data_IF_832118573454
#
_entry.id   IF_832118573454
#
_cell.length_a   1.000
_cell.length_b   1.000
_cell.length_c   1.000
_cell.angle_alpha   90.00
_cell.angle_beta   90.00
_cell.angle_gamma   90.00
#
_symmetry.space_group_name_H-M   'P 1'
#
loop_
_entity.id
_entity.type
_entity.pdbx_description
1 polymer ?
#
# COMPACT_ATOMS: atom_id res chain seq x y z
N UNK A 1 7.50 24.10 -58.76
CA UNK A 1 7.85 23.13 -58.10
C UNK A 1 8.57 23.82 -56.64
N UNK A 2 7.41 23.28 -55.95
CA UNK A 2 7.56 23.66 -54.58
C UNK A 2 7.54 22.84 -53.58
N UNK A 3 9.07 22.66 -52.47
CA UNK A 3 9.89 22.17 -51.94
C UNK A 3 9.10 21.95 -50.60
N UNK A 4 9.02 21.06 -50.30
CA UNK A 4 8.23 20.56 -48.56
C UNK A 4 8.74 20.19 -47.71
N UNK A 5 8.91 20.42 -46.77
CA UNK A 5 9.60 20.83 -45.46
C UNK A 5 8.93 20.05 -44.89
N UNK A 6 9.42 18.81 -44.73
CA UNK A 6 9.11 17.85 -43.85
C UNK A 6 9.58 17.94 -42.21
N UNK A 7 8.94 18.71 -41.39
CA UNK A 7 9.11 19.06 -39.99
C UNK A 7 9.02 17.32 -39.34
N UNK A 8 10.09 16.57 -39.05
CA UNK A 8 9.90 15.80 -38.20
C UNK A 8 9.43 15.67 -36.46
N UNK A 9 8.39 15.36 -36.49
CA UNK A 9 7.72 15.05 -35.13
C UNK A 9 8.22 13.60 -34.47
N UNK A 10 9.59 14.21 -33.67
CA UNK A 10 10.01 13.86 -32.43
C UNK A 10 8.95 13.38 -31.90
N UNK A 11 8.39 12.44 -31.81
CA UNK A 11 7.37 11.88 -30.83
C UNK A 11 8.19 11.08 -29.59
N UNK A 12 8.03 11.86 -28.35
CA UNK A 12 8.57 11.63 -27.27
C UNK A 12 7.70 10.50 -26.64
N UNK A 13 8.05 9.25 -26.14
CA UNK A 13 7.36 7.67 -26.12
C UNK A 13 7.30 8.41 -24.75
N UNK A 14 6.16 8.90 -24.12
CA UNK A 14 5.50 9.31 -22.90
C UNK A 14 5.54 8.08 -22.33
N UNK A 15 6.25 8.26 -21.06
CA UNK A 15 6.03 7.33 -20.19
C UNK A 15 4.69 6.73 -19.70
N UNK A 16 4.02 5.89 -19.74
CA UNK A 16 2.41 6.16 -19.69
C UNK A 16 2.00 6.77 -18.00
N UNK A 17 1.71 7.83 -17.53
CA UNK A 17 1.22 8.16 -16.23
C UNK A 17 -0.35 7.77 -16.64
N UNK A 18 -0.68 7.07 -15.21
CA UNK A 18 -2.36 6.89 -15.42
C UNK A 18 -2.70 7.85 -14.71
N UNK A 19 -4.08 8.53 -14.51
CA UNK A 19 -4.37 9.56 -13.81
C UNK A 19 -5.65 9.47 -13.37
N UNK A 20 -6.00 8.97 -12.03
CA UNK A 20 -7.15 8.78 -11.25
C UNK A 20 -7.79 9.51 -10.57
N UNK A 21 -8.57 9.80 -10.41
CA UNK A 21 -9.69 11.33 -10.08
C UNK A 21 -10.72 10.44 -9.45
N UNK A 22 -10.72 10.44 -7.43
CA UNK A 22 -11.92 9.83 -6.99
C UNK A 22 -12.51 11.29 -6.15
N UNK A 23 -13.66 11.68 -5.93
CA UNK A 23 -14.07 12.32 -4.95
C UNK A 23 -14.56 11.66 -3.69
N UNK A 24 -13.57 12.21 -2.10
CA UNK A 24 -13.82 11.38 -0.92
C UNK A 24 -15.05 11.28 -0.50
N UNK A 25 -15.53 10.26 0.67
CA UNK A 25 -17.14 10.58 1.27
C UNK A 25 -17.21 12.23 1.58
N UNK A 26 -18.60 12.68 1.77
CA UNK A 26 -19.13 13.85 2.21
C UNK A 26 -18.62 14.77 1.08
N UNK A 27 -17.62 14.52 -0.23
CA UNK A 27 -17.74 15.49 -1.42
C UNK A 27 -16.71 16.57 -1.28
N UNK A 28 -15.94 17.06 -0.13
CA UNK A 28 -15.06 17.97 -0.10
C UNK A 28 -13.85 18.00 -0.05
N UNK A 29 -12.99 16.79 -0.55
CA UNK A 29 -11.76 16.10 -0.63
C UNK A 29 -11.78 15.51 -2.17
N UNK A 30 -11.13 15.93 -2.93
CA UNK A 30 -11.02 15.09 -4.17
C UNK A 30 -9.25 14.27 -4.18
N UNK A 31 -8.76 13.04 -3.84
CA UNK A 31 -7.92 12.12 -4.35
C UNK A 31 -7.81 12.23 -5.94
N UNK A 32 -6.45 13.21 -6.49
CA UNK A 32 -5.84 12.96 -7.65
C UNK A 32 -4.49 11.60 -7.02
N UNK A 33 -4.63 10.63 -8.12
CA UNK A 33 -3.46 9.49 -8.00
C UNK A 33 -2.42 9.43 -9.31
N UNK A 34 -1.09 10.15 -9.23
CA UNK A 34 -0.65 10.08 -10.58
C UNK A 34 0.15 8.75 -10.37
N UNK A 35 -0.24 8.22 -11.48
CA UNK A 35 0.39 6.35 -11.06
C UNK A 35 1.13 6.34 -12.13
N UNK A 36 2.64 6.47 -12.18
CA UNK A 36 3.72 6.19 -12.97
C UNK A 36 4.40 4.73 -13.24
N UNK A 37 4.29 4.53 -14.37
CA UNK A 37 5.02 3.00 -14.91
C UNK A 37 6.02 2.09 -14.34
N UNK A 38 6.68 2.49 -13.83
CA UNK A 38 8.37 2.58 -13.08
C UNK A 38 8.16 2.43 -11.88
N UNK A 39 6.83 2.62 -11.02
CA UNK A 39 7.07 3.03 -9.94
C UNK A 39 6.87 4.64 -9.48
N UNK A 40 7.07 5.12 -8.50
CA UNK A 40 6.87 6.39 -7.56
C UNK A 40 5.47 6.78 -7.69
N UNK A 41 4.19 6.70 -7.21
CA UNK A 41 3.16 6.86 -7.25
C UNK A 41 3.06 8.45 -6.30
N UNK A 42 2.16 9.54 -7.18
CA UNK A 42 1.96 10.54 -6.29
C UNK A 42 0.65 10.75 -5.48
N UNK A 43 -0.04 10.53 -4.08
CA UNK A 43 -1.39 10.82 -4.17
C UNK A 43 -1.71 12.93 -3.79
N UNK A 44 -2.46 13.14 -4.31
CA UNK A 44 -2.49 14.52 -4.23
C UNK A 44 -4.11 14.41 -3.47
N UNK A 45 -4.30 15.15 -2.46
CA UNK A 45 -5.69 15.58 -1.48
C UNK A 45 -5.74 16.84 -1.82
N UNK A 46 -6.73 17.52 -2.70
CA UNK A 46 -7.21 18.30 -3.26
C UNK A 46 -8.42 19.17 -2.21
N UNK A 47 -8.21 20.15 -1.62
CA UNK A 47 -9.76 20.69 -0.83
C UNK A 47 -9.67 22.35 -0.90
N UNK A 48 -10.34 23.03 -0.51
CA UNK A 48 -11.04 24.12 0.09
C UNK A 48 -10.51 24.83 1.62
N UNK A 49 -9.73 25.33 1.61
CA UNK A 49 -9.02 26.21 3.18
C UNK A 49 -9.32 27.59 2.99
N UNK A 50 -10.20 28.71 3.80
CA UNK A 50 -10.28 29.48 3.68
C UNK A 50 -10.48 30.52 2.42
N UNK A 51 -11.49 29.68 1.62
CA UNK A 51 -12.13 30.23 0.21
C UNK A 51 -10.73 29.94 -1.23
N UNK A 52 -10.14 29.27 -0.73
CA UNK A 52 -9.18 28.91 -1.60
C UNK A 52 -8.85 27.33 -2.00
N UNK A 53 -8.55 26.79 -3.01
CA UNK A 53 -7.38 25.78 -2.80
C UNK A 53 -6.57 25.09 -2.68
N UNK A 54 -5.88 24.13 -2.08
CA UNK A 54 -5.19 23.34 -1.31
C UNK A 54 -4.85 22.43 -1.77
N UNK A 55 -3.50 21.89 -1.65
CA UNK A 55 -3.23 20.53 -1.84
C UNK A 55 -1.74 20.22 -1.00
N UNK A 56 -2.60 18.53 -0.35
CA UNK A 56 -1.26 17.93 0.42
C UNK A 56 -0.69 16.58 -0.57
N UNK A 57 0.31 16.75 -1.09
CA UNK A 57 0.69 15.75 -1.28
C UNK A 57 1.21 14.21 -0.30
N UNK A 58 1.14 13.12 -0.60
CA UNK A 58 1.37 12.03 -0.18
C UNK A 58 2.75 11.36 -1.26
N UNK A 59 3.89 11.22 -0.84
CA UNK A 59 4.96 11.00 -1.53
C UNK A 59 4.77 12.10 -2.80
N UNK A 60 5.85 12.24 -3.62
CA UNK A 60 6.63 13.26 -4.76
C UNK A 60 6.80 12.59 -5.91
N UNK A 61 7.19 10.86 -5.86
CA UNK A 61 7.25 10.17 -6.73
C UNK A 61 8.81 10.09 -7.38
N UNK A 62 9.74 9.55 -8.58
CA UNK A 62 10.65 9.31 -8.93
C UNK A 62 11.21 10.55 -10.06
N UNK A 63 12.47 10.69 -10.06
CA UNK A 63 13.28 12.08 -10.18
C UNK A 63 13.02 11.74 -11.63
N UNK A 64 13.22 10.70 -12.27
CA UNK A 64 13.00 10.54 -13.93
C UNK A 64 11.42 11.20 -14.24
N UNK A 65 10.62 11.55 -13.47
CA UNK A 65 9.86 12.28 -13.95
C UNK A 65 9.65 13.86 -13.94
N UNK A 66 10.81 14.12 -13.45
CA UNK A 66 11.39 15.90 -13.56
C UNK A 66 10.71 16.78 -14.48
N UNK A 67 11.13 16.05 -15.54
CA UNK A 67 10.90 16.92 -16.84
C UNK A 67 9.60 16.84 -17.33
N UNK A 68 8.58 15.88 -16.85
CA UNK A 68 7.07 15.71 -17.15
C UNK A 68 6.54 16.33 -15.67
N UNK A 69 6.09 16.41 -14.83
CA UNK A 69 5.51 16.54 -13.47
C UNK A 69 5.00 17.65 -13.87
N UNK A 70 5.33 18.90 -13.95
CA UNK A 70 4.56 20.19 -13.84
C UNK A 70 3.39 20.37 -14.96
N UNK A 71 4.05 19.70 -15.89
CA UNK A 71 2.93 19.44 -17.01
C UNK A 71 1.88 18.28 -16.75
N UNK A 72 1.80 17.23 -16.02
CA UNK A 72 0.60 16.08 -15.86
C UNK A 72 0.07 17.20 -14.61
N UNK A 73 0.78 17.73 -13.93
CA UNK A 73 0.37 18.51 -12.60
C UNK A 73 -1.33 19.46 -13.24
N UNK A 74 -0.28 20.40 -14.40
CA UNK A 74 -1.51 21.44 -14.91
C UNK A 74 -1.94 20.38 -15.91
N UNK A 75 -2.46 19.56 -16.37
CA UNK A 75 -3.27 19.01 -17.21
C UNK A 75 -3.85 18.43 -16.46
N UNK A 76 -3.87 17.73 -15.02
CA UNK A 76 -4.69 17.08 -13.87
C UNK A 76 -5.35 18.44 -13.28
N UNK A 77 -5.28 19.86 -13.53
CA UNK A 77 -5.65 20.89 -12.93
C UNK A 77 -5.24 21.10 -11.68
N UNK A 78 -4.51 20.69 -11.40
CA UNK A 78 -3.21 20.76 -10.09
C UNK A 78 -2.09 22.22 -10.11
N UNK A 79 -2.03 23.21 -9.60
CA UNK A 79 -1.61 24.40 -9.44
C UNK A 79 -0.62 23.93 -8.40
N UNK A 80 1.00 23.76 -8.73
CA UNK A 80 1.75 23.75 -7.98
C UNK A 80 2.26 24.72 -6.62
N UNK A 81 1.88 25.79 -6.90
CA UNK A 81 1.45 27.14 -6.20
C UNK A 81 0.80 27.17 -4.77
N UNK A 82 -0.61 25.98 -5.02
CA UNK A 82 -1.36 26.00 -4.09
C UNK A 82 -1.42 24.70 -3.13
N UNK A 83 0.05 24.00 -3.39
CA UNK A 83 0.69 22.60 -2.66
C UNK A 83 1.13 23.63 -1.33
N UNK A 84 0.18 23.05 -0.44
CA UNK A 84 0.97 23.37 1.47
C UNK A 84 1.68 22.53 1.63
N UNK A 85 2.05 21.22 1.72
CA UNK A 85 2.73 20.22 2.02
C UNK A 85 2.73 18.94 1.76
N UNK A 86 4.10 18.38 1.52
CA UNK A 86 4.44 16.95 0.98
C UNK A 86 5.09 16.28 1.87
N UNK A 87 3.93 15.20 2.15
CA UNK A 87 4.50 14.02 3.30
C UNK A 87 4.89 13.18 2.55
N UNK A 88 6.09 12.55 3.08
CA UNK A 88 6.89 11.33 2.33
C UNK A 88 6.95 10.48 3.45
N UNK A 89 6.18 9.13 2.75
CA UNK A 89 5.97 7.92 3.67
C UNK A 89 7.79 7.12 3.99
N UNK A 90 8.63 7.24 3.37
CA UNK A 90 9.89 6.99 3.63
C UNK A 90 11.06 7.20 2.48
N UNK A 91 12.62 6.90 2.47
CA UNK A 91 13.51 7.46 1.66
C UNK A 91 13.51 6.09 0.80
N UNK A 92 12.53 5.38 0.38
CA UNK A 92 12.84 5.25 -1.12
C UNK A 92 13.05 6.44 -2.51
N UNK A 93 14.01 6.31 -3.44
CA UNK A 93 13.83 7.45 -4.30
C UNK A 93 12.56 7.32 -5.73
N UNK A 94 11.62 6.63 -5.39
CA UNK A 94 10.60 6.69 -6.31
C UNK A 94 9.66 7.18 -5.19
N UNK A 95 9.63 7.42 -3.79
CA UNK A 95 8.94 8.42 -2.89
C UNK A 95 9.00 9.53 -2.67
N UNK A 96 10.27 9.91 -2.88
CA UNK A 96 10.78 11.93 -2.52
C UNK A 96 11.39 12.05 -4.12
N UNK A 97 11.66 11.64 -5.09
CA UNK A 97 12.27 11.83 -5.94
C UNK A 97 12.25 13.14 -6.76
N UNK A 98 10.67 13.65 -6.23
CA UNK A 98 10.39 14.91 -7.35
C UNK A 98 10.30 16.12 -5.79
N UNK A 99 10.51 15.65 -4.54
CA UNK A 99 10.28 16.54 -3.30
C UNK A 99 11.04 17.88 -3.92
N UNK A 100 12.44 18.28 -4.20
CA UNK A 100 13.19 19.12 -4.38
C UNK A 100 12.23 20.16 -5.52
N UNK A 101 11.57 19.78 -6.35
CA UNK A 101 11.05 20.31 -7.77
C UNK A 101 9.82 20.85 -7.50
N UNK A 102 8.91 19.59 -6.13
CA UNK A 102 7.54 20.16 -5.76
C UNK A 102 7.44 21.56 -4.82
N UNK A 103 8.39 21.34 -4.12
CA UNK A 103 8.66 22.69 -2.95
C UNK A 103 9.84 23.59 -4.15
N UNK A 104 10.76 23.44 -3.96
CA UNK A 104 10.95 24.81 -5.09
C UNK A 104 10.28 25.68 -5.29
N UNK A 105 8.78 24.90 -6.43
CA UNK A 105 8.08 25.38 -7.65
C UNK A 105 6.88 26.10 -6.32
N UNK A 106 6.43 25.49 -4.92
CA UNK A 106 5.60 25.61 -4.24
C UNK A 106 6.15 26.19 -3.00
N UNK A 107 6.65 26.47 -2.32
CA UNK A 107 7.46 26.88 -1.04
C UNK A 107 6.63 25.86 -0.08
N UNK A 108 6.34 24.85 -0.24
CA UNK A 108 5.64 23.98 0.65
C UNK A 108 6.71 23.03 1.78
N UNK A 109 5.91 22.93 3.17
CA UNK A 109 6.67 22.41 3.51
C UNK A 109 6.82 20.89 3.40
N UNK A 110 7.47 20.29 3.82
CA UNK A 110 8.08 18.81 3.61
C UNK A 110 7.85 18.23 4.79
N UNK A 111 7.26 17.08 4.88
CA UNK A 111 6.88 16.56 6.19
C UNK A 111 7.57 14.84 6.13
N UNK A 112 8.84 14.41 7.13
CA UNK A 112 9.18 13.28 7.03
C UNK A 112 9.65 12.56 8.57
N UNK A 113 9.17 11.36 8.55
CA UNK A 113 10.17 11.02 9.80
C UNK A 113 11.52 11.14 9.93
N UNK A 114 11.56 11.34 11.40
CA UNK A 114 12.89 11.72 11.88
C UNK A 114 14.15 10.91 10.77
N UNK A 115 13.96 9.55 10.96
CA UNK A 115 14.80 8.92 10.45
C UNK A 115 15.46 9.17 8.89
N UNK A 116 14.78 10.25 8.27
CA UNK A 116 14.43 10.69 6.55
C UNK A 116 15.92 11.69 7.21
N UNK A 117 16.09 12.30 8.24
CA UNK A 117 17.57 13.31 8.37
C UNK A 117 18.48 12.48 7.68
N UNK A 118 19.06 11.39 8.15
CA UNK A 118 20.29 11.43 7.82
C UNK A 118 20.47 10.95 6.08
N UNK A 119 19.78 10.48 5.70
CA UNK A 119 19.65 10.91 3.81
C UNK A 119 19.74 12.49 3.54
N UNK A 120 19.12 13.05 4.23
CA UNK A 120 19.58 14.63 3.38
C UNK A 120 20.96 14.69 4.25
N UNK A 121 21.45 14.60 5.03
CA UNK A 121 22.50 15.13 5.63
C UNK A 121 23.68 14.12 4.61
N UNK A 122 23.35 12.73 4.01
CA UNK A 122 24.09 12.08 3.65
C UNK A 122 24.77 11.02 3.82
N UNK A 123 24.34 10.70 5.36
CA UNK A 123 24.95 9.83 5.95
C UNK A 123 24.15 7.95 5.62
N UNK A 124 24.42 7.97 4.17
CA UNK A 124 23.76 7.25 3.45
C UNK A 124 24.53 5.72 3.61
N UNK A 125 23.93 4.49 3.72
CA UNK A 125 24.76 3.42 3.31
C UNK A 125 25.42 2.83 2.08
N UNK A 126 26.38 2.36 2.07
CA UNK A 126 26.53 1.90 0.62
C UNK A 126 25.63 1.25 -0.06
N UNK A 127 24.67 0.49 0.39
CA UNK A 127 23.70 -0.28 -0.08
C UNK A 127 22.52 0.40 -0.89
N UNK A 128 22.17 1.71 0.26
CA UNK A 128 21.11 2.84 0.07
C UNK A 128 21.44 3.40 -1.22
N UNK A 129 22.77 3.68 -1.04
CA UNK A 129 23.31 4.48 -2.33
C UNK A 129 23.64 3.89 -3.51
N UNK A 130 23.22 2.46 -4.15
CA UNK A 130 22.38 1.90 -5.20
C UNK A 130 21.13 1.82 -5.47
N UNK A 131 20.27 2.74 -4.83
CA UNK A 131 19.06 2.67 -5.47
C UNK A 131 18.96 4.33 -5.30
N UNK A 132 19.18 4.92 -5.14
CA UNK A 132 19.48 6.28 -5.10
C UNK A 132 19.72 6.84 -6.61
N UNK A 133 20.63 5.99 -7.41
CA UNK A 133 20.66 6.43 -8.65
C UNK A 133 21.32 8.03 -8.72
N UNK A 134 20.98 8.80 -9.57
CA UNK A 134 21.79 10.02 -10.16
C UNK A 134 20.46 11.04 -9.04
N UNK A 135 20.46 10.63 -8.38
CA UNK A 135 19.52 11.37 -7.10
C UNK A 135 20.25 12.40 -6.75
N UNK A 136 20.16 13.77 -7.00
CA UNK A 136 20.63 14.87 -6.41
C UNK A 136 20.06 15.33 -5.02
N UNK A 137 20.62 14.45 -3.60
CA UNK A 137 20.53 14.63 -2.46
C UNK A 137 20.45 15.68 -2.14
N UNK A 138 21.83 16.26 -2.56
CA UNK A 138 22.07 17.98 -1.75
C UNK A 138 21.03 19.08 -1.59
N UNK A 139 20.14 18.59 -3.23
CA UNK A 139 18.64 19.46 -3.03
C UNK A 139 18.21 19.67 -2.40
N UNK A 140 17.93 18.17 -1.62
CA UNK A 140 17.01 17.99 -0.37
C UNK A 140 17.23 18.77 0.77
N UNK A 141 18.44 19.51 1.06
CA UNK A 141 18.88 20.36 2.03
C UNK A 141 18.19 22.13 1.98
N UNK A 142 17.72 22.00 0.34
CA UNK A 142 17.17 23.83 0.24
C UNK A 142 15.73 23.41 0.74
N UNK A 143 14.90 22.37 1.10
CA UNK A 143 13.77 22.19 1.46
C UNK A 143 13.63 22.44 3.11
N UNK A 144 12.54 23.40 3.34
CA UNK A 144 11.91 23.10 4.75
C UNK A 144 11.13 22.17 4.86
N UNK A 145 12.13 21.45 5.56
CA UNK A 145 11.50 19.82 6.23
C UNK A 145 11.66 19.94 7.55
N UNK A 146 10.17 19.33 8.21
CA UNK A 146 9.83 18.96 9.27
C UNK A 146 10.36 17.70 9.63
N UNK A 147 10.73 16.95 10.15
CA UNK A 147 11.18 15.72 10.86
C UNK A 147 10.57 15.07 12.25
N UNK A 148 10.01 14.32 11.99
CA UNK A 148 8.77 13.80 12.61
C UNK A 148 9.43 12.76 13.91
N UNK A 149 9.24 12.75 14.89
CA UNK A 149 9.68 11.78 16.17
C UNK A 149 8.33 10.95 16.65
N UNK A 150 8.30 10.18 17.09
CA UNK A 150 7.34 9.29 18.16
C UNK A 150 6.89 10.46 19.31
N UNK A 151 5.77 10.94 19.38
CA UNK A 151 5.14 11.84 20.48
C UNK A 151 5.49 11.00 21.42
N UNK A 152 6.27 11.22 22.90
CA UNK A 152 5.68 10.47 23.72
C UNK A 152 4.65 10.63 24.90
N UNK A 153 3.73 11.62 24.00
CA UNK A 153 2.34 11.90 24.62
C UNK A 153 1.51 11.87 23.84
N UNK A 154 1.68 11.32 22.17
CA UNK A 154 0.51 11.14 21.54
C UNK A 154 -0.01 10.00 21.56
N UNK A 155 -1.28 9.57 21.68
CA UNK A 155 -2.14 8.85 21.79
C UNK A 155 -2.06 8.11 20.93
N UNK A 156 -1.98 6.76 20.23
CA UNK A 156 -1.57 5.83 19.41
C UNK A 156 -3.02 5.81 18.65
N UNK A 157 -2.97 5.44 17.50
CA UNK A 157 -4.10 5.63 16.99
C UNK A 157 -4.30 4.08 16.45
N UNK A 158 -5.27 3.60 16.88
CA UNK A 158 -6.11 1.79 17.11
C UNK A 158 -6.18 1.22 15.77
N UNK A 159 -5.55 0.83 14.60
CA UNK A 159 -6.08 0.56 13.68
C UNK A 159 -6.01 -0.96 13.59
N UNK A 160 -7.47 -1.84 13.51
CA UNK A 160 -7.61 -2.78 13.77
C UNK A 160 -7.17 -3.96 14.62
N UNK A 161 -6.82 -3.44 15.87
CA UNK A 161 -6.53 -3.49 17.01
C UNK A 161 -5.05 -3.20 17.35
N UNK A 162 -4.38 -2.78 16.72
CA UNK A 162 -3.31 -2.53 16.66
C UNK A 162 -2.66 -1.19 16.92
N UNK A 163 -1.80 -1.01 17.54
CA UNK A 163 -1.41 0.64 17.69
C UNK A 163 -0.43 1.44 17.34
N UNK A 164 -0.57 1.96 16.56
CA UNK A 164 0.41 2.94 15.75
C UNK A 164 0.35 4.11 16.37
N UNK A 165 1.27 4.59 16.47
CA UNK A 165 2.29 5.30 17.41
C UNK A 165 1.96 6.92 16.22
N UNK A 166 1.24 8.09 16.76
CA UNK A 166 1.35 9.33 16.30
C UNK A 166 2.50 9.99 16.36
N UNK A 167 2.92 10.57 14.92
CA UNK A 167 3.81 11.18 15.09
C UNK A 167 3.99 12.75 15.23
N UNK A 168 2.75 13.06 14.92
CA UNK A 168 2.13 14.90 14.72
C UNK A 168 1.01 14.91 15.63
N UNK A 169 0.19 15.80 16.09
CA UNK A 169 -1.01 16.18 16.01
C UNK A 169 -2.02 16.23 14.55
N UNK A 170 -2.42 16.09 14.28
CA UNK A 170 -3.77 15.30 13.35
C UNK A 170 -3.88 16.99 12.45
N UNK A 171 -3.20 16.92 11.25
CA UNK A 171 -3.61 17.63 9.95
C UNK A 171 -4.89 17.97 9.57
N UNK A 172 -5.80 19.47 9.77
CA UNK A 172 -6.93 19.12 9.36
C UNK A 172 -6.60 19.38 7.75
N UNK A 173 -7.62 18.93 6.89
CA UNK A 173 -7.44 18.84 5.41
C UNK A 173 -9.43 19.77 5.01
N UNK A 174 -8.91 20.73 4.55
CA UNK A 174 -10.43 21.35 4.40
C UNK A 174 -11.37 21.68 5.46
N UNK A 175 -12.68 21.76 5.15
CA UNK A 175 -13.40 21.83 5.87
C UNK A 175 -14.53 20.45 6.39
N UNK A 176 -13.92 19.67 7.14
CA UNK A 176 -14.39 18.53 7.52
C UNK A 176 -13.17 17.61 7.77
N UNK A 177 -12.12 17.31 7.18
CA UNK A 177 -11.11 16.35 7.11
C UNK A 177 -9.82 16.54 7.83
N UNK A 178 -9.56 15.45 7.99
CA UNK A 178 -8.16 15.00 8.82
C UNK A 178 -7.53 14.07 8.41
N UNK A 179 -6.07 14.33 8.67
CA UNK A 179 -4.66 13.28 8.38
C UNK A 179 -3.86 13.30 9.96
N UNK A 180 -4.00 11.90 10.06
CA UNK A 180 -3.17 11.50 10.85
C UNK A 180 -2.12 10.82 10.47
N UNK A 181 -0.99 11.62 11.02
CA UNK A 181 0.56 10.59 10.43
C UNK A 181 0.66 9.67 11.44
N UNK A 182 1.27 9.06 11.22
CA UNK A 182 1.71 7.60 12.22
C UNK A 182 2.98 6.71 11.60
N UNK A 183 3.57 6.56 13.19
CA UNK A 183 4.19 5.34 13.00
C UNK A 183 4.22 4.09 12.95
N UNK A 184 5.07 2.89 12.55
CA UNK A 184 5.40 1.68 12.38
C UNK A 184 5.21 1.41 13.72
N UNK A 185 3.89 0.21 14.11
CA UNK A 185 3.70 -0.38 15.45
C UNK A 185 5.50 -1.03 15.61
N UNK A 186 5.40 -0.83 17.25
CA UNK A 186 7.82 -1.50 17.28
C UNK A 186 7.64 -3.41 17.06
N UNK A 187 8.13 -2.69 16.02
CA UNK A 187 8.69 -4.06 15.30
C UNK A 187 10.22 -4.24 14.81
N UNK A 188 10.25 -5.39 15.29
CA UNK A 188 11.88 -5.44 15.32
C UNK A 188 12.54 -5.49 13.88
N UNK A 189 11.71 -5.37 12.84
CA UNK A 189 12.44 -5.26 11.11
C UNK A 189 11.24 -4.40 10.62
N UNK A 190 11.45 -3.06 10.50
CA UNK A 190 10.69 -2.60 9.21
C UNK A 190 11.10 -2.06 8.04
N UNK A 191 10.77 -2.17 7.03
CA UNK A 191 10.60 -1.90 5.46
C UNK A 191 11.73 -0.85 5.51
N UNK A 192 11.54 0.31 6.15
CA UNK A 192 12.86 1.23 6.22
C UNK A 192 12.63 1.70 7.67
N UNK A 193 13.66 2.33 8.09
CA UNK A 193 13.88 3.07 9.30
C UNK A 193 13.39 4.09 9.70
N UNK A 194 12.68 4.77 8.53
CA UNK A 194 12.01 5.77 8.39
C UNK A 194 10.47 5.88 7.80
N UNK A 195 9.61 4.46 7.59
CA UNK A 195 8.24 4.05 7.45
C UNK A 195 7.80 5.12 7.97
N UNK A 196 6.72 5.80 7.16
CA UNK A 196 5.11 6.00 8.36
C UNK A 196 4.23 5.64 7.12
N UNK A 197 3.07 5.93 7.79
CA UNK A 197 1.38 5.50 7.61
C UNK A 197 0.77 7.23 7.54
N UNK A 198 0.05 7.24 6.84
CA UNK A 198 -0.69 8.67 6.45
C UNK A 198 -2.30 7.72 6.86
N UNK A 199 -2.86 8.46 7.42
CA UNK A 199 -4.41 8.00 7.49
C UNK A 199 -4.97 9.19 7.34
N UNK A 200 -5.89 8.87 5.73
CA UNK A 200 -6.62 10.30 5.82
C UNK A 200 -8.38 10.14 5.99
N UNK A 201 -8.86 10.54 6.92
CA UNK A 201 -9.88 10.60 7.43
C UNK A 201 -10.55 12.10 6.22
N UNK A 202 -11.96 11.43 6.22
CA UNK A 202 -12.90 13.05 5.18
C UNK A 202 -13.79 13.41 6.42
N UNK A 203 -13.82 13.27 7.47
CA UNK A 203 -14.52 13.93 8.68
C UNK A 203 -13.65 14.23 9.99
N UNK A 204 -14.38 15.00 10.46
CA UNK A 204 -13.39 15.82 11.53
C UNK A 204 -13.20 14.83 12.90
N UNK A 205 -13.62 13.59 12.96
CA UNK A 205 -13.31 13.37 14.29
C UNK A 205 -14.09 11.59 13.77
N UNK A 206 -12.12 11.19 13.33
CA UNK A 206 -11.91 9.45 12.64
C UNK A 206 -11.86 8.60 13.99
N UNK A 207 -13.14 8.44 14.68
CA UNK A 207 -13.31 7.29 15.35
C UNK A 207 -13.49 5.82 14.90
N UNK A 208 -12.24 4.81 14.31
CA UNK A 208 -12.30 3.81 14.19
C UNK A 208 -12.70 2.59 14.55
N UNK A 209 -13.41 2.79 16.26
CA UNK A 209 -14.40 1.60 16.69
C UNK A 209 -15.16 1.90 17.13
N UNK A 210 -15.87 3.15 17.22
CA UNK A 210 -17.32 3.37 17.78
C UNK A 210 -18.77 3.46 16.45
N UNK A 211 -19.39 3.61 16.90
CA UNK A 211 -20.80 3.23 16.15
C UNK A 211 -20.81 4.21 15.13
N UNK A 212 -21.12 4.00 13.70
CA UNK A 212 -21.43 5.01 12.85
C UNK A 212 -21.92 6.54 13.26
N UNK A 213 -21.32 7.25 14.00
CA UNK A 213 -22.16 8.54 14.18
C UNK A 213 -22.00 8.98 12.34
N UNK A 214 -23.82 9.13 11.57
CA UNK A 214 -24.08 9.98 10.91
C UNK A 214 -23.67 9.44 9.86
N UNK A 215 -23.76 8.40 9.24
CA UNK A 215 -23.71 8.33 7.15
C UNK A 215 -22.03 7.91 6.60
N UNK A 216 -21.02 7.93 7.67
CA UNK A 216 -20.04 7.40 7.73
C UNK A 216 -19.64 6.31 7.78
N UNK A 217 -19.13 5.56 6.63
CA UNK A 217 -18.40 4.09 6.99
C UNK A 217 -16.92 4.02 7.42
N UNK A 218 -16.60 2.35 7.41
CA UNK A 218 -14.49 2.47 7.94
C UNK A 218 -14.05 2.36 6.31
N UNK A 219 -14.44 2.26 5.28
CA UNK A 219 -14.27 2.23 4.04
C UNK A 219 -14.18 3.93 3.41
N UNK A 220 -14.65 5.05 4.21
CA UNK A 220 -13.99 6.08 3.69
C UNK A 220 -12.86 7.13 3.91
N UNK A 221 -12.42 6.39 4.91
CA UNK A 221 -11.27 6.66 5.36
C UNK A 221 -9.98 6.00 4.38
N UNK A 222 -8.69 6.85 4.34
CA UNK A 222 -8.25 5.93 3.28
C UNK A 222 -6.53 6.36 3.86
N UNK A 223 -5.52 4.73 3.87
CA UNK A 223 -4.38 4.51 4.55
C UNK A 223 -3.24 4.84 2.91
N UNK A 224 -2.66 5.79 3.55
CA UNK A 224 -1.09 5.74 2.32
C UNK A 224 -0.19 4.82 3.02
N UNK A 225 0.58 4.05 2.60
CA UNK A 225 0.97 2.90 3.53
C UNK A 225 2.54 2.81 3.05
N UNK A 226 2.55 3.82 1.63
CA UNK A 226 3.98 3.57 1.32
C UNK A 226 4.27 2.26 0.48
N UNK A 227 5.49 1.45 1.31
CA UNK A 227 5.96 -0.10 0.77
C UNK A 227 5.91 -0.51 1.94
N UNK A 228 4.95 -0.13 2.86
CA UNK A 228 5.02 -1.12 4.28
C UNK A 228 3.94 -2.13 3.74
N UNK A 229 3.26 -1.53 2.55
CA UNK A 229 2.45 -3.34 2.37
C UNK A 229 3.24 -4.39 1.52
N UNK A 230 4.49 -3.72 0.81
CA UNK A 230 4.56 -4.82 -0.46
C UNK A 230 4.99 -6.28 0.49
N UNK A 231 4.55 -7.32 0.00
CA UNK A 231 5.37 -8.38 0.03
C UNK A 231 6.66 -8.73 -0.38
N UNK A 232 7.13 -7.98 -0.27
CA UNK A 232 8.68 -8.29 -0.77
C UNK A 232 8.86 -7.08 -0.66
N UNK A 233 10.08 -6.83 0.49
CA UNK A 233 11.12 -6.11 1.01
C UNK A 233 12.13 -6.25 0.26
N UNK A 234 12.68 -5.18 -0.27
CA UNK A 234 14.54 -5.12 -0.73
C UNK A 234 15.27 -6.38 0.22
N UNK A 235 15.82 -6.83 -1.01
CA UNK A 235 16.82 -7.96 -1.31
C UNK A 235 17.83 -6.96 -0.19
N UNK A 236 18.54 -7.67 1.14
CA UNK A 236 19.54 -7.16 1.91
C UNK A 236 21.27 -7.84 1.06
N UNK A 237 21.82 -6.91 0.39
CA UNK A 237 22.87 -7.16 0.28
C UNK A 237 24.38 -6.87 0.86
N UNK A 238 25.69 -7.81 0.99
CA UNK A 238 26.29 -7.98 1.56
C UNK A 238 27.36 -6.84 2.09
N UNK A 239 27.59 -6.48 2.66
CA UNK A 239 28.55 -5.75 3.67
C UNK A 239 28.65 -5.66 5.63
N UNK A 240 29.73 -5.25 6.11
CA UNK A 240 30.59 -5.75 7.04
C UNK A 240 30.27 -5.21 8.19
N UNK A 241 28.75 -4.66 8.78
CA UNK A 241 27.54 -4.83 9.81
C UNK A 241 26.93 -6.06 9.82
N UNK A 242 26.68 -6.60 8.52
CA UNK A 242 26.60 -8.35 7.64
C UNK A 242 27.27 -9.06 8.24
N UNK A 243 28.00 -8.70 8.91
CA UNK A 243 29.56 -9.65 8.90
C UNK A 243 29.67 -10.20 10.76
N UNK A 244 29.21 -9.09 11.55
CA UNK A 244 28.96 -9.18 13.05
C UNK A 244 27.35 -9.88 13.04
N UNK A 245 26.53 -9.57 12.53
CA UNK A 245 25.39 -10.46 11.96
C UNK A 245 25.30 -11.66 11.66
N UNK A 246 26.17 -11.98 10.85
CA UNK A 246 26.46 -13.55 10.04
C UNK A 246 27.55 -13.88 11.14
N UNK A 247 28.26 -13.36 11.87
CA UNK A 247 28.77 -13.77 12.97
C UNK A 247 27.48 -15.01 14.03
N UNK A 248 27.49 -13.59 14.48
CA UNK A 248 26.22 -14.00 15.30
C UNK A 248 24.63 -14.89 14.84
N UNK A 249 24.32 -15.13 13.56
CA UNK A 249 23.62 -15.86 12.61
C UNK A 249 24.20 -17.07 12.23
N UNK A 250 25.25 -16.86 11.82
CA UNK A 250 26.39 -18.36 11.66
C UNK A 250 26.49 -19.23 13.01
N UNK A 251 26.23 -18.86 14.29
CA UNK A 251 26.39 -19.13 15.43
C UNK A 251 24.68 -19.48 15.80
N UNK A 252 23.83 -19.25 15.14
CA UNK A 252 22.69 -19.90 15.92
C UNK A 252 22.57 -20.41 14.70
N UNK A 253 23.11 -20.72 13.53
CA UNK A 253 23.29 -21.34 12.14
C UNK A 253 23.73 -23.25 12.32
N UNK A 254 25.05 -22.28 12.69
CA UNK A 254 25.55 -23.90 13.29
C UNK A 254 24.82 -24.72 14.67
N UNK A 255 24.35 -23.46 15.66
CA UNK A 255 23.00 -24.58 16.58
C UNK A 255 22.15 -25.27 15.64
N UNK A 256 21.67 -24.60 14.43
CA UNK A 256 20.25 -25.26 14.17
C UNK A 256 20.87 -26.41 12.71
N UNK A 257 21.93 -26.38 12.47
CA UNK A 257 22.54 -27.27 11.38
C UNK A 257 22.62 -28.75 12.48
N UNK A 258 23.28 -28.25 13.76
CA UNK A 258 23.70 -29.14 14.26
C UNK A 258 22.12 -30.06 15.25
N UNK A 259 21.12 -29.29 15.03
CA UNK A 259 19.92 -29.81 15.27
C UNK A 259 18.96 -30.11 14.08
N UNK A 260 19.81 -30.44 12.74
CA UNK A 260 19.56 -30.83 11.73
C UNK A 260 18.36 -29.71 10.96
N UNK A 261 18.09 -28.70 10.93
CA UNK A 261 17.22 -27.43 9.97
C UNK A 261 18.16 -26.51 8.93
N UNK A 262 17.55 -26.74 8.10
CA UNK A 262 17.64 -26.11 6.86
C UNK A 262 18.08 -24.64 6.17
N UNK A 263 18.64 -24.16 5.15
CA UNK A 263 18.88 -23.02 4.97
C UNK A 263 18.02 -21.73 4.73
N UNK A 264 17.92 -20.73 6.28
CA UNK A 264 16.47 -20.00 6.11
C UNK A 264 17.06 -18.79 4.99
N UNK A 265 16.63 -18.75 4.08
CA UNK A 265 16.62 -17.40 3.10
C UNK A 265 15.25 -16.36 3.50
N UNK A 266 15.43 -15.21 3.77
CA UNK A 266 15.16 -13.78 4.57
C UNK A 266 13.43 -13.92 3.69
N UNK A 267 12.87 -14.17 4.84
CA UNK A 267 11.12 -14.02 4.03
C UNK A 267 10.73 -12.63 4.34
N UNK A 268 10.63 -11.68 3.33
CA UNK A 268 10.35 -10.17 3.26
C UNK A 268 8.79 -9.66 3.81
N UNK A 269 8.11 -10.88 4.36
CA UNK A 269 6.57 -10.73 4.99
C UNK A 269 6.75 -10.75 6.48
N UNK A 270 7.88 -11.29 6.88
CA UNK A 270 8.40 -11.05 8.02
C UNK A 270 8.66 -9.70 8.71
N UNK A 271 8.99 -8.73 7.47
CA UNK A 271 8.98 -7.54 8.26
C UNK A 271 7.83 -6.31 8.20
N UNK A 272 7.81 -6.23 9.78
CA UNK A 272 6.17 -5.15 9.97
C UNK A 272 5.07 -5.93 10.16
N UNK A 273 5.27 -7.19 10.20
CA UNK A 273 3.63 -8.24 10.23
C UNK A 273 2.53 -7.94 10.78
N UNK A 274 2.88 -7.38 11.87
CA UNK A 274 1.56 -6.83 12.99
C UNK A 274 0.95 -5.91 12.15
N UNK A 275 1.83 -4.74 11.81
CA UNK A 275 1.67 -3.73 10.81
C UNK A 275 0.88 -3.99 10.04
N UNK A 276 1.66 -4.66 8.88
CA UNK A 276 0.71 -5.34 8.10
C UNK A 276 -0.16 -5.85 7.97
N UNK A 277 -0.90 -7.17 9.01
CA UNK A 277 -1.81 -7.71 9.25
C UNK A 277 -3.11 -6.68 9.54
N UNK A 278 -2.49 -5.67 10.35
CA UNK A 278 -3.45 -4.51 11.23
C UNK A 278 -3.90 -3.78 9.82
N UNK A 279 -3.04 -3.26 8.79
CA UNK A 279 -3.01 -2.73 7.91
C UNK A 279 -4.36 -3.61 6.45
N UNK A 280 -4.06 -4.89 6.85
CA UNK A 280 -5.03 -5.67 5.94
C UNK A 280 -6.15 -6.03 5.97
N UNK A 281 -6.68 -5.92 7.92
CA UNK A 281 -7.88 -5.80 8.24
C UNK A 281 -8.32 -4.35 8.47
N UNK A 282 -7.99 -3.47 8.51
CA UNK A 282 -8.13 -1.83 8.40
C UNK A 282 -9.27 -1.31 7.50
N UNK A 283 -9.40 -1.93 6.56
CA UNK A 283 -9.62 -1.47 5.28
C UNK A 283 -8.70 -0.03 4.54
N UNK A 284 -8.91 -0.25 3.35
CA UNK A 284 -8.48 1.32 2.46
C UNK A 284 -7.59 1.59 1.75
N UNK A 285 -8.05 2.37 0.29
CA UNK A 285 -7.76 2.14 -0.55
C UNK A 285 -5.78 1.69 -0.54
N UNK A 286 -5.49 1.19 -0.58
CA UNK A 286 -3.57 1.10 -0.61
C UNK A 286 -3.34 0.74 -2.46
N UNK A 287 -3.42 2.09 -3.10
CA UNK A 287 -2.73 2.22 -4.09
C UNK A 287 -1.41 1.94 -4.01
N UNK A 288 -0.81 0.89 -4.21
CA UNK A 288 0.61 0.10 -4.60
C UNK A 288 0.89 -0.41 -5.51
N UNK A 289 1.19 1.42 -6.65
CA UNK A 289 1.99 0.33 -7.50
C UNK A 289 3.31 0.65 -7.25
N UNK A 290 4.21 -0.08 -7.33
CA UNK A 290 5.86 0.22 -7.25
C UNK A 290 6.39 -0.48 -9.00
N UNK A 291 7.57 -0.16 -8.78
CA UNK A 291 8.61 -0.35 -10.30
C UNK A 291 8.55 -2.10 -10.48
N UNK A 292 7.91 -2.93 -9.66
CA UNK A 292 7.74 -4.15 -9.52
C UNK A 292 6.57 -4.78 -10.58
N UNK A 293 5.85 -3.87 -11.27
CA UNK A 293 4.55 -4.43 -11.99
C UNK A 293 3.11 -3.54 -11.95
N UNK A 294 2.27 -3.98 -12.93
CA UNK A 294 1.16 -3.20 -12.95
C UNK A 294 0.33 -4.04 -11.63
N UNK A 295 0.47 -3.35 -10.47
CA UNK A 295 -0.63 -4.11 -9.51
C UNK A 295 -1.17 -2.92 -8.16
N UNK A 296 -2.47 -3.56 -8.02
CA UNK A 296 -3.16 -3.51 -6.73
C UNK A 296 -3.27 -2.12 -6.14
N UNK A 297 -4.87 -1.51 -6.46
CA UNK A 297 -5.00 -0.57 -5.49
C UNK A 297 -5.89 -0.94 -4.42
N UNK A 298 -5.84 -1.61 -3.16
CA UNK A 298 -6.29 -2.19 -2.12
C UNK A 298 -7.92 -1.60 -1.76
N UNK A 299 -8.80 -2.04 -2.45
CA UNK A 299 -9.99 -2.98 -1.20
C UNK A 299 -9.52 -3.65 -0.57
N UNK A 300 -9.92 -4.03 0.95
CA UNK A 300 -10.22 -5.11 2.15
C UNK A 300 -9.59 -5.94 1.40
N UNK A 301 -8.16 -6.37 1.35
CA UNK A 301 -7.57 -8.04 0.98
C UNK A 301 -9.03 -8.85 2.04
N UNK A 302 -9.78 -9.58 1.53
CA UNK A 302 -10.34 -10.62 2.72
C UNK A 302 -9.20 -11.89 2.19
N UNK A 303 -7.74 -10.87 3.77
CA UNK A 303 -6.50 -11.48 3.27
C UNK A 303 -6.63 -13.16 4.01
N UNK A 304 -7.23 -13.54 4.96
CA UNK A 304 -7.56 -15.10 5.28
C UNK A 304 -8.48 -15.49 4.42
N UNK A 305 -8.73 -15.26 3.52
CA UNK A 305 -10.02 -15.64 2.89
C UNK A 305 -9.99 -16.39 1.49
N UNK A 306 -8.96 -15.46 0.33
CA UNK A 306 -8.33 -15.80 -0.91
C UNK A 306 -6.89 -16.42 -0.25
N UNK A 307 -6.58 -17.00 0.71
CA UNK A 307 -4.79 -17.04 0.19
C UNK A 307 -4.46 -17.76 -0.68
N UNK A 308 -3.43 -18.03 -1.39
CA UNK A 308 -2.26 -18.96 -2.09
C UNK A 308 -1.89 -19.73 -1.36
N UNK A 309 -1.58 -20.78 -2.07
CA UNK A 309 -0.64 -21.96 -1.53
C UNK A 309 0.36 -21.69 -0.49
N UNK A 310 1.55 -20.71 -1.20
CA UNK A 310 2.55 -20.34 -0.74
C UNK A 310 2.14 -19.62 0.60
N UNK A 311 1.20 -18.65 1.27
CA UNK A 311 0.68 -18.28 2.14
C UNK A 311 0.35 -19.47 3.03
N UNK A 312 -0.34 -20.04 2.69
CA UNK A 312 -0.76 -21.50 3.54
C UNK A 312 1.09 -22.25 4.33
N UNK A 313 1.36 -22.79 3.12
CA UNK A 313 2.81 -23.03 3.63
C UNK A 313 3.87 -21.97 4.77
N UNK A 314 3.77 -20.96 4.75
CA UNK A 314 4.09 -19.92 5.54
C UNK A 314 3.50 -19.92 6.95
N UNK A 315 2.35 -19.81 6.65
CA UNK A 315 1.57 -19.96 8.18
C UNK A 315 1.66 -21.38 8.48
N UNK A 316 2.32 -22.45 7.83
CA UNK A 316 2.40 -23.69 8.43
C UNK A 316 3.68 -24.14 8.88
N UNK A 317 4.38 -22.82 8.88
CA UNK A 317 5.58 -22.76 9.40
C UNK A 317 6.84 -23.59 8.19
N UNK A 318 6.71 -23.37 7.12
CA UNK A 318 7.34 -23.76 6.22
C UNK A 318 8.16 -22.81 5.43
N UNK A 319 9.08 -22.74 4.45
CA UNK A 319 10.02 -21.70 3.83
C UNK A 319 8.84 -21.56 2.55
N UNK A 320 9.25 -20.75 1.93
CA UNK A 320 8.88 -20.31 0.61
C UNK A 320 9.71 -21.11 -0.86
N UNK A 321 10.70 -21.70 -0.36
CA UNK A 321 11.33 -22.53 -1.59
C UNK A 321 11.15 -23.93 -1.33
N UNK A 322 9.98 -24.33 -0.22
CA UNK A 322 9.56 -25.96 -0.21
C UNK A 322 8.73 -26.55 -1.27
N UNK A 323 8.07 -27.28 -1.49
CA UNK A 323 7.72 -27.68 -2.42
C UNK A 323 5.97 -27.29 -2.01
N UNK A 324 4.97 -27.56 -2.92
CA UNK A 324 3.91 -26.76 -2.58
C UNK A 324 3.17 -28.14 -2.86
N UNK A 325 4.13 -29.46 -3.49
CA UNK A 325 3.58 -31.24 -2.80
C UNK A 325 3.29 -30.99 -1.46
N UNK A 326 4.14 -30.54 -0.47
CA UNK A 326 3.95 -30.87 0.98
C UNK A 326 2.43 -30.35 1.39
N UNK A 327 1.94 -29.46 0.98
CA UNK A 327 0.07 -28.90 1.42
C UNK A 327 -0.63 -30.30 0.78
N UNK A 328 -0.27 -31.43 -0.20
CA UNK A 328 -1.09 -32.45 -0.62
C UNK A 328 -0.58 -33.86 0.63
N UNK A 329 0.22 -33.58 1.45
CA UNK A 329 1.24 -34.63 1.86
C UNK A 329 -0.49 -34.83 3.06
N UNK A 330 -0.46 -36.33 3.13
CA UNK A 330 -1.08 -36.96 4.22
C UNK A 330 -1.31 -36.16 5.79
N UNK A 331 -0.14 -35.35 6.09
CA UNK A 331 0.39 -35.16 7.25
C UNK A 331 -0.62 -33.29 6.76
N UNK A 332 -0.78 -32.64 6.15
CA UNK A 332 -0.82 -31.50 5.99
C UNK A 332 -2.14 -31.15 5.34
N UNK A 333 -2.77 -32.33 4.51
CA UNK A 333 -3.89 -32.56 3.86
C UNK A 333 -5.49 -31.53 4.62
N UNK A 334 -5.18 -32.31 5.61
CA UNK A 334 -6.04 -32.09 6.75
C UNK A 334 -6.24 -31.06 7.35
N UNK A 335 -4.69 -29.96 7.52
CA UNK A 335 -4.87 -28.46 8.34
C UNK A 335 -5.39 -28.06 6.83
N UNK A 336 -4.63 -27.75 5.56
CA UNK A 336 -5.26 -27.19 4.29
C UNK A 336 -6.35 -27.31 4.12
N UNK A 337 -7.38 -28.63 4.19
CA UNK A 337 -8.66 -28.38 4.59
C UNK A 337 -9.72 -27.81 5.62
N UNK A 338 -9.13 -27.21 6.78
CA UNK A 338 -9.46 -27.33 7.98
C UNK A 338 -9.22 -25.30 8.25
N UNK A 339 -8.23 -25.14 7.14
CA UNK A 339 -7.55 -23.70 7.14
C UNK A 339 -8.81 -22.92 5.65
N UNK A 340 -8.68 -23.66 5.14
CA UNK A 340 -9.40 -23.36 3.42
C UNK A 340 -11.10 -23.50 4.01
N UNK A 341 -11.67 -24.28 4.83
CA UNK A 341 -12.85 -24.13 5.92
C UNK A 341 -13.18 -22.45 6.34
N UNK A 342 -11.96 -22.58 7.23
CA UNK A 342 -12.19 -21.34 8.35
C UNK A 342 -12.07 -20.01 7.24
N UNK A 343 -11.38 -19.98 5.98
CA UNK A 343 -11.16 -19.07 5.31
C UNK A 343 -12.86 -18.49 4.26
N UNK A 344 -13.43 -19.94 4.09
CA UNK A 344 -14.48 -19.62 4.12
C UNK A 344 -15.69 -19.07 5.07
N UNK A 345 -15.64 -19.24 6.27
CA UNK A 345 -16.33 -18.89 7.03
C UNK A 345 -16.34 -17.02 7.26
N UNK A 346 -15.06 -16.95 7.71
CA UNK A 346 -14.81 -15.43 7.27
C UNK A 346 -15.06 -14.63 6.32
N UNK A 347 -14.61 -15.70 5.01
CA UNK A 347 -15.43 -14.92 3.94
C UNK A 347 -17.13 -14.27 4.13
N UNK A 348 -17.75 -15.20 4.77
CA UNK A 348 -19.24 -15.02 4.74
C UNK A 348 -19.50 -14.06 5.88
N UNK A 349 -18.70 -13.86 7.38
CA UNK A 349 -19.05 -13.19 8.45
C UNK A 349 -18.49 -11.86 7.78
N UNK A 350 -17.56 -11.53 6.86
CA UNK A 350 -17.08 -10.31 6.53
C UNK A 350 -18.00 -9.27 5.49
N UNK A 351 -18.57 -10.12 4.57
CA UNK A 351 -19.95 -9.93 3.88
C UNK A 351 -20.99 -9.48 4.56
N UNK A 352 -20.65 -10.10 6.00
CA UNK A 352 -22.39 -10.10 6.56
C UNK A 352 -21.92 -8.58 7.16
N UNK A 353 -20.92 -8.22 7.55
CA UNK A 353 -20.23 -6.93 8.27
C UNK A 353 -20.18 -6.21 7.64
N UNK A 354 -20.25 -6.35 6.17
CA UNK A 354 -20.57 -5.01 5.41
C UNK A 354 -21.40 -4.58 5.23
N UNK A 355 -22.49 -5.78 4.54
CA UNK A 355 -24.04 -5.46 5.06
C UNK A 355 -24.32 -4.79 6.31
N UNK A 356 -24.05 -5.02 7.58
CA UNK A 356 -24.22 -4.41 8.58
C UNK A 356 -23.79 -2.61 9.16
N UNK A 357 -22.63 -2.79 8.41
CA UNK A 357 -22.11 -1.70 8.02
C UNK A 357 -22.66 -0.47 6.97
N UNK A 358 -23.87 -0.61 6.27
CA UNK A 358 -24.20 -0.32 5.57
C UNK A 358 -24.53 -0.21 4.15
N UNK A 359 -23.28 -1.08 3.21
CA UNK A 359 -23.23 -1.33 2.33
C UNK A 359 -24.24 -1.87 1.48
N UNK A 360 -24.87 -1.74 -0.22
CA UNK A 360 -25.60 -1.77 -0.90
C UNK A 360 -25.01 -3.27 -1.17
N UNK A 361 -25.59 -4.30 -1.80
CA UNK A 361 -25.48 -5.71 -2.36
C UNK A 361 -24.13 -5.30 -3.74
N UNK A 362 -24.94 -4.27 -4.76
CA UNK A 362 -24.27 -3.79 -5.63
C UNK A 362 -22.54 -3.25 -4.89
N UNK A 363 -22.62 -2.07 -3.84
CA UNK A 363 -21.50 -1.86 -3.81
C UNK A 363 -20.41 -3.24 -3.21
N UNK A 364 -20.45 -4.36 -2.66
CA UNK A 364 -20.32 -5.06 -2.20
C UNK A 364 -19.77 -5.64 -3.57
N UNK A 365 -20.39 -6.19 -4.33
CA UNK A 365 -20.22 -6.71 -5.73
C UNK A 365 -19.18 -5.97 -6.45
N UNK A 366 -19.61 -4.62 -6.29
CA UNK A 366 -18.16 -3.61 -6.77
C UNK A 366 -16.89 -4.16 -6.48
N UNK A 367 -17.14 -3.89 -5.21
CA UNK A 367 -15.64 -4.28 -4.37
C UNK A 367 -14.85 -5.52 -4.34
N UNK A 368 -15.90 -6.59 -4.50
CA UNK A 368 -14.86 -7.95 -4.47
C UNK A 368 -14.98 -7.62 -6.48
N UNK A 369 -15.76 -7.01 -7.44
CA UNK A 369 -14.70 -7.37 -8.72
C UNK A 369 -13.66 -6.44 -9.05
N UNK A 370 -13.78 -5.48 -8.03
CA UNK A 370 -12.53 -4.59 -8.18
C UNK A 370 -11.19 -5.46 -7.29
N UNK A 371 -11.10 -6.41 -6.15
CA UNK A 371 -10.39 -7.04 -5.70
C UNK A 371 -9.58 -7.96 -6.52
N UNK A 372 -10.55 -8.68 -7.63
CA UNK A 372 -10.59 -9.63 -8.09
C UNK A 372 -9.49 -9.15 -9.83
N UNK A 373 -10.04 -7.92 -10.13
CA UNK A 373 -9.29 -6.98 -11.48
C UNK A 373 -7.74 -6.78 -10.69
N UNK A 374 -7.78 -6.23 -9.74
CA UNK A 374 -6.55 -6.19 -9.13
C UNK A 374 -5.45 -7.04 -8.65
N UNK A 375 -5.73 -8.49 -8.43
CA UNK A 375 -4.99 -9.01 -8.21
C UNK A 375 -4.30 -9.76 -9.52
N UNK A 376 -3.46 -8.69 -10.28
CA UNK A 376 -2.73 -8.92 -11.86
C UNK A 376 -1.48 -8.46 -11.72
N UNK A 377 -0.38 -8.63 -12.21
CA UNK A 377 1.12 -8.08 -12.41
C UNK A 377 2.38 -8.84 -11.51
N UNK A 378 2.93 -8.43 -11.34
CA UNK A 378 4.32 -9.02 -10.80
C UNK A 378 5.21 -9.58 -11.14
N UNK A 379 6.13 -10.08 -10.66
CA UNK A 379 6.97 -11.10 -10.54
C UNK A 379 6.62 -12.48 -10.65
N UNK A 380 6.95 -13.38 -11.41
CA UNK A 380 6.77 -14.84 -11.57
C UNK A 380 6.22 -15.55 -10.22
N UNK A 381 6.38 -15.20 -9.24
CA UNK A 381 5.99 -16.13 -7.70
C UNK A 381 4.74 -15.17 -7.16
N UNK A 382 4.63 -13.49 -7.76
CA UNK A 382 3.75 -12.82 -6.91
C UNK A 382 2.65 -13.15 -8.21
N UNK A 383 2.51 -13.33 -9.82
CA UNK A 383 1.76 -12.96 -10.52
C UNK A 383 0.63 -14.62 -10.12
N UNK A 384 1.89 -15.84 -10.04
CA UNK A 384 1.02 -17.11 -9.83
C UNK A 384 0.11 -17.37 -8.24
N UNK A 385 0.73 -16.46 -7.55
CA UNK A 385 0.04 -16.23 -5.89
C UNK A 385 -1.53 -15.46 -6.61
N UNK A 386 -1.06 -14.73 -7.59
CA UNK A 386 -2.26 -13.56 -7.42
C UNK A 386 -3.54 -13.93 -8.43
N UNK A 387 -2.61 -14.95 -9.20
CA UNK A 387 -3.61 -16.07 -9.56
C UNK A 387 -4.42 -17.07 -9.01
N UNK A 388 -3.87 -17.79 -8.41
CA UNK A 388 -4.25 -18.81 -7.16
C UNK A 388 -5.65 -18.08 -6.49
N UNK A 389 -5.34 -16.67 -5.83
CA UNK A 389 -6.57 -15.69 -5.50
C UNK A 389 -6.87 -14.91 -6.08
N UNK A 390 -7.37 -15.05 -7.24
CA UNK A 390 -8.63 -15.06 -8.18
C UNK A 390 -9.74 -16.05 -8.32
N UNK A 391 -8.63 -17.11 -8.31
CA UNK A 391 -9.42 -18.78 -8.46
C UNK A 391 -9.87 -18.71 -6.85
N UNK A 392 -9.67 -18.82 -6.13
CA UNK A 392 -9.81 -18.84 -4.59
C UNK A 392 -11.23 -18.00 -4.35
N UNK A 393 -11.37 -16.63 -4.66
CA UNK A 393 -12.33 -15.79 -4.85
C UNK A 393 -13.68 -16.43 -5.84
N UNK A 394 -13.19 -16.59 -6.84
CA UNK A 394 -13.81 -17.25 -7.55
C UNK A 394 -15.17 -19.18 -6.63
N UNK A 395 -14.06 -19.48 -6.54
CA UNK A 395 -14.25 -20.67 -5.60
C UNK A 395 -15.51 -20.31 -4.80
N UNK A 396 -15.03 -19.32 -3.55
CA UNK A 396 -15.68 -18.71 -2.07
C UNK A 396 -17.12 -17.91 -2.83
N UNK A 397 -17.24 -17.39 -4.04
CA UNK A 397 -18.58 -17.12 -4.50
C UNK A 397 -19.33 -18.41 -4.65
N UNK A 398 -18.58 -19.66 -5.70
CA UNK A 398 -20.05 -20.17 -6.30
C UNK A 398 -20.16 -21.39 -5.12
N UNK A 399 -18.82 -21.56 -3.98
CA UNK A 399 -19.74 -21.94 -2.45
C UNK A 399 -20.78 -21.03 -1.90
N UNK A 400 -20.73 -19.89 -1.57
CA UNK A 400 -21.03 -18.98 -0.86
C UNK A 400 -22.75 -19.10 -1.51
N UNK A 401 -22.97 -18.93 -3.32
CA UNK A 401 -24.07 -19.11 -3.76
C UNK A 401 -24.67 -20.58 -3.68
N UNK A 402 -24.31 -21.37 -3.72
CA UNK A 402 -25.01 -22.75 -2.65
C UNK A 402 -25.64 -23.38 -1.54
N UNK A 403 -24.44 -22.46 -0.51
CA UNK A 403 -24.62 -22.95 0.86
C UNK A 403 -26.33 -22.06 1.50
N UNK A 404 -27.25 -23.20 1.54
CA UNK A 404 -28.35 -23.15 1.73
C UNK A 404 -28.53 -22.05 3.37
N UNK A 405 -27.20 -22.78 4.19
CA UNK A 405 -26.79 -22.05 5.43
C UNK A 405 -26.98 -20.75 5.80
N UNK A 406 -26.52 -20.00 4.70
CA UNK A 406 -26.44 -18.29 4.40
C UNK A 406 -27.45 -17.48 4.37
N UNK A 407 -27.72 -16.57 4.66
CA UNK A 407 -29.15 -15.56 4.12
C UNK A 407 -29.09 -15.41 2.69
N UNK A 408 -30.39 -15.51 2.17
CA UNK A 408 -30.48 -15.63 0.76
C UNK A 408 -29.86 -14.26 -0.07
N UNK A 409 -30.09 -12.93 0.80
CA UNK A 409 -29.38 -11.72 0.24
C UNK A 409 -27.48 -11.92 -0.26
N UNK A 410 -26.84 -13.33 0.57
CA UNK A 410 -25.49 -12.87 0.23
C UNK A 410 -25.67 -13.98 -0.64
N UNK A 411 -26.06 -15.18 -1.09
CA UNK A 411 -26.49 -15.87 -2.07
C UNK A 411 -26.70 -15.56 -3.08
N UNK A 412 -27.54 -14.05 -3.47
CA UNK A 412 -28.10 -13.26 -4.34
C UNK A 412 -26.79 -12.61 -4.75
N UNK A 413 -26.11 -12.04 -3.67
CA UNK A 413 -24.93 -11.20 -3.83
C UNK A 413 -23.63 -11.77 -4.79
N UNK A 414 -23.35 -13.31 -3.92
CA UNK A 414 -22.67 -14.40 -4.75
C UNK A 414 -22.84 -14.67 -6.60
N UNK A 415 -23.99 -14.74 -6.91
CA UNK A 415 -24.73 -14.77 -7.69
C UNK A 415 -24.13 -13.85 -8.73
N UNK A 416 -25.01 -12.08 -8.02
CA UNK A 416 -24.68 -11.39 -9.09
C UNK A 416 -23.14 -10.82 -9.48
N UNK A 417 -22.43 -11.13 -8.35
CA UNK A 417 -20.58 -11.04 -8.60
C UNK A 417 -19.87 -11.64 -9.33
N UNK A 418 -20.43 -13.43 -9.63
CA UNK A 418 -19.71 -14.13 -10.13
C UNK A 418 -20.54 -13.80 -11.69
N UNK A 419 -21.42 -13.20 -12.17
CA UNK A 419 -21.70 -12.72 -13.57
C UNK A 419 -20.89 -11.30 -13.92
N UNK A 420 -20.53 -10.44 -13.15
CA UNK A 420 -19.75 -9.17 -13.16
C UNK A 420 -18.49 -9.79 -13.48
N UNK A 421 -17.98 -10.90 -12.83
CA UNK A 421 -16.34 -11.22 -13.29
C UNK A 421 -15.96 -12.32 -14.33
N UNK A 422 -17.67 -12.38 -14.29
CA UNK A 422 -17.41 -13.51 -16.26
C UNK A 422 -17.46 -12.26 -17.08
N UNK A 423 -18.29 -11.22 -16.98
CA UNK A 423 -18.63 -10.07 -17.93
C UNK A 423 -16.92 -9.53 -18.51
N UNK A 424 -16.43 -9.27 -16.96
CA UNK A 424 -15.31 -8.62 -17.67
C UNK A 424 -14.29 -9.29 -18.16
N UNK A 425 -13.68 -9.05 -19.53
CA UNK A 425 -12.47 -9.85 -19.79
C UNK A 425 -11.04 -8.70 -19.25
N UNK A 426 -10.33 -9.30 -19.06
CA UNK A 426 -8.89 -9.18 -18.11
C UNK A 426 -7.93 -8.77 -19.69
#
# INVERSE_FOLDING_TARGET
MTGNSGAGTSGSNRDSVVVVKETLAGGKIHLTSLVFRYGGNVYILTYQRGGRTRHTFIDAGDSRHSGEILSILAESGINPADIERIIITHRHPDHFGLVYLLAGESGAKVVAHHGFRGLVEGEVGQMERRWLDDSDLSRLKECDIEYLHESDTGEAVKLAGVDFPSLAEAVDIGEGGRLDILGCPRSEMTHSPDQLVVLCSPRDDPHPHEQSSEGFRPTDDVIFSGDLWLMRGPMFSSDMTDIMWRFRAGLRQMRSMVSGGGMVRRDPRVQDSEAKDALKKGFCLIRVKPGHGNEFLGARIIPRSILADNDMLVEFGYSLDESLSLLKSAELAPRVAARREQAYLSFAEELVSWAELGYTPDEISGLLVRIYREQVGGGPLVEKDRQERRERLKGLLTRLREDETQPESLRQLAESTQSLLTSTRL
#
